data_IF_649460105406
#
_entry.id   IF_649460105406
#
_cell.length_a   1.000
_cell.length_b   1.000
_cell.length_c   1.000
_cell.angle_alpha   90.00
_cell.angle_beta   90.00
_cell.angle_gamma   90.00
#
_symmetry.space_group_name_H-M   'P 1'
#
loop_
_entity.id
_entity.type
_entity.pdbx_description
1 polymer ?
#
# COMPACT_ATOMS: atom_id res chain seq x y z
N UNK A 1 5.34 -7.89 1.26
CA UNK A 1 5.01 -7.27 2.09
C UNK A 1 3.82 -6.80 2.73
N UNK A 2 3.19 -6.47 1.83
CA UNK A 2 1.65 -5.71 2.54
C UNK A 2 0.43 -6.85 2.87
N UNK A 3 0.36 -8.13 2.27
CA UNK A 3 -0.22 -9.30 2.90
C UNK A 3 0.27 -9.87 4.12
N UNK A 4 1.76 -9.93 4.11
CA UNK A 4 2.12 -10.40 5.78
C UNK A 4 1.80 -9.60 7.15
N UNK A 5 2.03 -8.06 6.53
CA UNK A 5 1.82 -6.48 7.17
C UNK A 5 0.71 -6.87 7.89
N UNK A 6 -0.54 -6.42 7.16
CA UNK A 6 -1.60 -6.78 7.26
C UNK A 6 -1.94 -7.82 7.63
N UNK A 7 -1.92 -8.87 7.46
CA UNK A 7 -2.44 -10.25 8.12
C UNK A 7 -2.18 -10.17 9.83
N UNK A 8 -0.21 -9.40 9.83
CA UNK A 8 0.14 -9.92 11.06
C UNK A 8 -0.47 -8.56 12.36
N UNK A 9 -0.93 -7.18 11.58
CA UNK A 9 -1.99 -6.51 11.99
C UNK A 9 -3.24 -6.25 12.34
N UNK A 10 -3.68 -7.32 11.43
CA UNK A 10 -5.21 -7.95 12.07
C UNK A 10 -5.45 -8.99 12.88
N UNK A 11 -4.30 -9.84 13.54
CA UNK A 11 -4.34 -10.57 14.24
C UNK A 11 -3.52 -9.82 15.22
N UNK A 12 -2.85 -9.24 15.32
CA UNK A 12 -2.31 -9.06 16.44
C UNK A 12 -2.47 -6.96 16.75
N UNK A 13 -3.77 -6.62 16.81
CA UNK A 13 -3.41 -4.96 16.08
C UNK A 13 -3.14 -4.05 17.83
N UNK A 14 -2.71 -4.90 18.99
CA UNK A 14 -2.61 -3.61 20.35
C UNK A 14 -0.86 -3.91 19.72
N UNK A 15 -0.48 -4.63 19.59
CA UNK A 15 0.87 -4.95 18.89
C UNK A 15 1.37 -3.82 17.96
N UNK A 16 0.25 -3.90 16.88
CA UNK A 16 0.83 -3.09 15.86
C UNK A 16 0.42 -1.85 15.74
N UNK A 17 -0.69 -1.34 16.95
CA UNK A 17 -0.78 -0.04 17.20
C UNK A 17 0.29 0.38 18.16
N UNK A 18 1.21 -0.09 18.99
CA UNK A 18 2.31 0.30 19.98
C UNK A 18 3.00 0.16 18.89
N UNK A 19 3.77 -0.59 17.53
CA UNK A 19 4.47 -0.21 16.89
C UNK A 19 4.64 0.71 15.78
N UNK A 20 3.12 1.21 15.88
CA UNK A 20 2.94 2.03 14.03
C UNK A 20 2.91 3.50 15.35
N UNK A 21 2.57 3.84 16.11
CA UNK A 21 2.09 5.04 16.74
C UNK A 21 2.91 4.97 18.48
N UNK A 22 3.68 6.27 18.63
CA UNK A 22 4.23 6.58 19.75
C UNK A 22 3.06 7.16 20.63
N UNK A 23 2.26 6.31 20.82
CA UNK A 23 1.39 6.52 21.89
C UNK A 23 0.42 5.48 22.69
N UNK A 24 0.19 5.29 23.81
CA UNK A 24 -0.97 4.26 23.91
C UNK A 24 -2.02 4.14 23.70
N UNK A 25 -2.70 2.58 23.38
CA UNK A 25 -3.82 2.06 22.92
C UNK A 25 -4.52 3.11 22.96
N UNK A 26 -5.56 3.62 22.21
CA UNK A 26 -6.52 4.57 22.25
C UNK A 26 -7.69 3.91 23.25
N UNK A 27 -8.49 4.84 23.56
CA UNK A 27 -9.79 4.37 24.16
C UNK A 27 -10.58 4.72 23.43
N UNK A 28 -10.62 5.65 22.36
CA UNK A 28 -12.03 6.18 21.46
C UNK A 28 -12.07 5.33 20.28
N UNK A 29 -13.21 4.79 20.13
CA UNK A 29 -13.48 3.59 19.23
C UNK A 29 -13.93 3.50 17.73
N UNK A 30 -13.90 5.03 17.63
CA UNK A 30 -13.41 5.46 15.92
C UNK A 30 -12.33 5.50 15.93
N UNK A 31 -10.86 5.76 16.32
CA UNK A 31 -9.45 5.97 16.24
C UNK A 31 -9.15 4.28 16.31
N UNK A 32 -9.80 2.99 17.10
CA UNK A 32 -9.72 2.18 17.05
C UNK A 32 -10.23 1.65 15.73
N UNK A 33 -11.54 1.38 15.02
CA UNK A 33 -11.96 0.95 14.19
C UNK A 33 -11.51 1.56 12.86
N UNK A 34 -10.68 3.06 12.90
CA UNK A 34 -10.24 3.73 11.49
C UNK A 34 -9.15 2.35 11.40
N UNK A 35 -8.08 2.26 12.64
CA UNK A 35 -6.64 1.64 12.54
C UNK A 35 -6.91 -0.14 12.12
N UNK A 36 -7.85 -0.25 12.42
CA UNK A 36 -8.59 -1.94 11.97
C UNK A 36 -8.67 -1.82 10.52
N UNK A 37 -9.44 -1.21 10.02
CA UNK A 37 -9.60 -0.54 8.72
C UNK A 37 -8.69 -0.06 7.46
N UNK A 38 -7.82 0.57 8.28
CA UNK A 38 -6.76 0.99 7.49
C UNK A 38 -6.10 -0.73 6.84
N UNK A 39 -5.94 -1.43 8.31
CA UNK A 39 -5.10 -2.63 7.83
C UNK A 39 -5.82 -3.55 6.63
N UNK A 40 -7.04 -3.63 7.21
CA UNK A 40 -8.20 -4.19 6.03
C UNK A 40 -7.88 -3.95 4.61
N UNK A 41 -7.44 -2.20 4.41
CA UNK A 41 -7.11 -1.73 3.14
C UNK A 41 -6.21 -2.32 2.93
N UNK A 42 -4.95 -1.85 3.60
CA UNK A 42 -4.14 -2.14 3.45
C UNK A 42 -3.63 -3.77 2.56
N UNK A 43 -4.22 -4.55 3.22
CA UNK A 43 -4.75 -6.18 2.90
C UNK A 43 -5.22 -6.24 1.54
N UNK A 44 -6.53 -5.48 1.57
CA UNK A 44 -7.15 -5.34 -0.42
C UNK A 44 -6.17 -5.05 -1.36
N UNK A 45 -5.48 -3.84 -1.00
CA UNK A 45 -4.55 -3.22 -2.13
C UNK A 45 -3.64 -4.63 -2.10
N UNK A 46 -3.11 -5.34 -1.08
CA UNK A 46 -2.03 -6.38 -1.68
C UNK A 46 -2.39 -7.29 -2.40
N UNK A 47 -4.10 -7.84 -2.58
CA UNK A 47 -4.41 -7.98 -3.34
C UNK A 47 -4.63 -7.54 -4.73
N UNK A 48 -4.94 -6.65 -4.66
CA UNK A 48 -5.64 -5.86 -6.10
C UNK A 48 -4.06 -5.80 -6.73
N UNK A 49 -3.25 -5.86 -6.41
CA UNK A 49 -2.00 -5.64 -6.35
C UNK A 49 -1.42 -6.52 -7.07
N UNK A 50 -1.47 -7.64 -6.41
CA UNK A 50 -0.98 -9.32 -6.75
C UNK A 50 -1.84 -9.67 -8.12
N UNK A 51 -3.08 -9.13 -8.30
CA UNK A 51 -3.64 -9.49 -9.59
C UNK A 51 -3.43 -8.76 -10.65
N UNK A 52 -3.02 -7.40 -10.50
CA UNK A 52 -2.28 -6.47 -11.26
C UNK A 52 -1.18 -6.69 -12.03
N UNK A 53 -0.31 -7.51 -11.36
CA UNK A 53 1.20 -8.07 -11.70
C UNK A 53 0.93 -8.82 -12.50
N UNK A 54 -0.36 -10.12 -12.80
CA UNK A 54 -0.30 -10.95 -14.04
C UNK A 54 -0.46 -9.82 -15.47
N UNK A 55 -0.89 -8.83 -15.63
CA UNK A 55 -1.42 -8.06 -16.85
C UNK A 55 -1.32 -6.24 -16.55
N UNK A 56 -0.04 -6.50 -16.06
CA UNK A 56 0.17 -4.69 -15.79
C UNK A 56 -0.11 -3.68 -16.85
N UNK A 57 -0.76 -4.53 -18.12
CA UNK A 57 -0.58 -3.71 -19.22
C UNK A 57 -2.19 -3.27 -19.45
N UNK A 58 -2.91 -4.09 -18.87
CA UNK A 58 -4.92 -3.83 -18.96
C UNK A 58 -5.22 -3.75 -17.53
N UNK A 59 -3.81 -3.51 -16.54
CA UNK A 59 -4.66 -2.81 -15.05
C UNK A 59 -3.79 -1.92 -14.82
N UNK A 60 -3.87 -0.95 -15.72
CA UNK A 60 -3.12 0.37 -15.54
C UNK A 60 -4.26 1.32 -14.47
N UNK A 61 -4.99 1.19 -14.26
CA UNK A 61 -5.73 2.25 -13.19
C UNK A 61 -5.54 1.58 -11.99
N UNK A 62 -5.61 0.71 -11.47
CA UNK A 62 -4.68 -0.22 -10.19
C UNK A 62 -3.61 0.49 -9.96
N UNK A 63 -2.68 0.44 -11.11
CA UNK A 63 -1.05 0.57 -10.74
C UNK A 63 -0.90 2.22 -10.61
N UNK A 64 -1.54 3.23 -11.45
CA UNK A 64 -1.66 4.53 -11.02
C UNK A 64 -2.64 4.77 -9.57
N UNK A 65 -3.65 4.59 -9.57
CA UNK A 65 -4.33 4.64 -8.22
C UNK A 65 -3.30 3.52 -7.11
N UNK A 66 -2.42 2.63 -7.16
CA UNK A 66 -1.35 2.47 -6.33
C UNK A 66 -0.42 3.26 -6.31
N UNK A 67 0.14 3.60 -7.16
CA UNK A 67 1.41 4.35 -6.88
C UNK A 67 1.64 5.90 -6.56
N UNK A 68 0.19 6.30 -7.03
CA UNK A 68 -0.04 7.63 -6.37
C UNK A 68 -0.62 7.38 -4.56
N UNK A 69 -1.65 6.10 -4.54
CA UNK A 69 -1.71 6.05 -2.75
C UNK A 69 -0.60 5.61 -2.12
N UNK A 70 0.47 5.06 -2.65
CA UNK A 70 1.74 4.16 -1.89
C UNK A 70 2.99 5.53 -1.82
N UNK A 71 2.90 6.41 -2.36
CA UNK A 71 3.67 7.89 -2.68
C UNK A 71 2.62 8.89 -1.51
N UNK A 72 1.50 8.57 -1.36
CA UNK A 72 0.71 9.95 -0.25
C UNK A 72 1.25 8.88 1.32
N UNK A 73 1.36 7.40 1.65
CA UNK A 73 1.51 6.87 2.51
C UNK A 73 3.17 7.49 2.87
N UNK A 74 3.84 7.46 1.89
CA UNK A 74 5.21 8.17 2.46
C UNK A 74 5.88 9.41 2.78
N UNK A 75 4.37 10.41 2.26
CA UNK A 75 4.22 11.59 3.09
C UNK A 75 3.81 11.83 4.04
N UNK A 76 2.78 10.72 4.74
CA UNK A 76 2.06 10.53 6.08
C UNK A 76 3.25 9.93 7.21
N UNK A 77 3.79 8.90 6.85
CA UNK A 77 4.83 8.09 7.90
C UNK A 77 5.51 9.18 8.18
N UNK A 78 6.11 9.79 6.78
CA UNK A 78 7.32 10.78 7.04
C UNK A 78 6.72 11.69 7.76
N UNK A 79 5.67 13.01 7.77
CA UNK A 79 4.72 13.57 8.71
C UNK A 79 5.24 12.51 10.05
N UNK A 80 4.69 11.76 10.25
CA UNK A 80 4.34 10.91 11.20
C UNK A 80 5.61 10.89 12.07
N UNK A 81 6.79 10.75 11.81
CA UNK A 81 7.87 10.60 11.93
C UNK A 81 8.68 12.04 12.93
N UNK A 82 8.10 13.09 11.92
CA UNK A 82 9.28 14.24 12.15
C UNK A 82 8.03 14.77 13.54
N UNK A 83 6.94 14.93 13.10
CA UNK A 83 6.01 15.02 14.64
C UNK A 83 6.26 14.07 16.23
N UNK A 84 6.67 12.53 15.66
CA UNK A 84 7.11 12.29 16.91
C UNK A 84 5.67 11.39 17.14
N UNK A 85 4.84 11.28 16.46
CA UNK A 85 4.12 10.84 16.57
C UNK A 85 4.15 9.34 16.02
N UNK A 86 5.03 8.59 15.21
CA UNK A 86 4.88 7.74 14.89
C UNK A 86 6.54 6.97 15.18
N UNK A 87 6.51 5.66 15.36
CA UNK A 87 7.92 5.41 15.94
C UNK A 87 8.58 4.89 14.41
N UNK A 88 9.99 4.44 14.63
CA UNK A 88 11.32 4.00 14.01
C UNK A 88 10.40 3.30 12.79
N UNK A 89 9.74 2.16 13.46
CA UNK A 89 9.38 1.16 12.54
C UNK A 89 8.69 1.33 11.23
N UNK A 90 8.20 3.20 11.24
CA UNK A 90 7.50 2.98 10.24
C UNK A 90 8.54 3.66 8.53
N UNK A 91 9.76 3.85 9.04
CA UNK A 91 10.80 4.05 7.83
C UNK A 91 10.34 2.98 7.40
N UNK A 92 10.95 1.29 7.77
CA UNK A 92 10.65 0.01 7.13
C UNK A 92 9.52 0.09 6.00
N UNK A 93 8.40 0.36 6.49
CA UNK A 93 6.98 0.81 5.43
C UNK A 93 7.02 1.73 4.46
N UNK A 94 8.31 2.90 4.76
CA UNK A 94 8.08 4.15 3.98
C UNK A 94 9.14 3.60 3.05
N UNK A 95 10.13 2.93 2.97
CA UNK A 95 10.90 3.00 2.16
C UNK A 95 10.33 1.70 1.28
N UNK A 96 9.60 0.88 1.73
CA UNK A 96 9.17 -0.06 0.69
C UNK A 96 7.78 0.41 -0.26
N UNK A 97 6.72 1.08 0.50
CA UNK A 97 5.67 1.80 0.20
C UNK A 97 6.28 2.85 -0.63
N UNK A 98 7.42 3.41 -1.01
CA UNK A 98 8.63 4.32 -2.00
C UNK A 98 9.02 3.47 -3.11
N UNK A 99 9.18 2.15 -2.84
CA UNK A 99 10.12 1.40 -3.74
C UNK A 99 8.66 0.80 -4.57
N UNK A 100 7.49 0.24 -4.26
CA UNK A 100 6.02 -0.11 -4.71
C UNK A 100 5.72 0.87 -5.57
N UNK A 101 6.01 1.93 -4.84
CA UNK A 101 4.90 3.72 -5.74
C UNK A 101 5.23 4.10 -6.63
N UNK A 102 7.41 3.75 -6.66
CA UNK A 102 7.81 4.30 -7.69
C UNK A 102 7.95 2.94 -8.71
N UNK A 103 8.07 2.32 -8.46
CA UNK A 103 8.09 0.58 -9.49
C UNK A 103 6.73 0.61 -9.97
N UNK A 104 5.34 1.00 -9.87
CA UNK A 104 4.20 1.08 -10.39
C UNK A 104 4.16 2.15 -11.61
N UNK A 105 4.52 3.29 -10.69
CA UNK A 105 4.44 4.34 -11.72
C UNK A 105 5.63 4.35 -12.90
N UNK A 106 6.69 3.88 -12.51
CA UNK A 106 7.92 3.04 -13.79
C UNK A 106 7.48 2.56 -14.68
N UNK A 107 6.55 1.58 -14.31
CA UNK A 107 5.16 0.21 -15.19
C UNK A 107 4.75 0.80 -15.83
N UNK A 108 3.83 1.78 -16.04
CA UNK A 108 2.80 2.74 -16.84
C UNK A 108 4.43 3.26 -17.92
N UNK A 109 4.93 3.83 -18.00
CA UNK A 109 5.65 4.32 -18.49
C UNK A 109 6.53 3.24 -19.92
N UNK A 110 6.28 2.39 -19.85
CA UNK A 110 6.57 1.20 -20.47
C UNK A 110 5.63 0.79 -22.04
N UNK A 111 6.02 0.82 -22.88
CA UNK A 111 5.16 1.21 -24.46
C UNK A 111 4.51 -0.20 -24.22
N UNK A 112 3.03 -0.30 -24.64
CA UNK A 112 2.56 -1.48 -25.14
C UNK A 112 2.76 -2.08 -25.99
N UNK A 113 3.55 -2.73 -26.48
CA UNK A 113 4.01 -4.05 -27.22
C UNK A 113 2.25 -4.50 -27.84
N UNK A 114 1.46 -3.84 -28.84
CA UNK A 114 0.22 -3.76 -29.46
C UNK A 114 0.33 -5.40 -29.50
N UNK A 115 -0.39 -5.54 -28.97
CA UNK A 115 -0.99 -7.32 -29.06
C UNK A 115 -2.31 -7.29 -30.24
N UNK A 116 -2.30 -6.13 -30.96
CA UNK A 116 -3.36 -5.90 -31.79
C UNK A 116 -2.90 -6.20 -33.41
N UNK A 117 -2.46 -7.73 -33.28
CA UNK A 117 -1.86 -8.40 -34.58
C UNK A 117 -2.56 -9.75 -34.65
N UNK A 118 -3.81 -9.83 -34.12
CA UNK A 118 -4.11 -11.93 -34.14
C UNK A 118 -5.32 -11.39 -34.76
N UNK A 119 -6.58 -10.34 -34.72
CA UNK A 119 -8.22 -10.14 -35.11
C UNK A 119 -8.28 -9.94 -36.49
N UNK A 120 -7.28 -10.28 -37.78
CA UNK A 120 -7.99 -10.61 -39.13
C UNK A 120 -8.49 -12.20 -39.73
N UNK A 121 -9.40 -12.35 -40.12
CA UNK A 121 -9.60 -13.34 -40.59
C UNK A 121 -10.45 -14.18 -39.92
N UNK A 122 -11.65 -14.31 -39.89
CA UNK A 122 -12.48 -15.08 -40.33
C UNK A 122 -14.18 -14.59 -40.46
#
# INVERSE_FOLDING_TARGET
MNLTAALLALGLPELFWSLFYAAPLTQDPLLWRHHIALWGFVLAMGLGYGLAARDPGHERGILLAGGIGKLLMVGIWTEMLLSRLGTWILLSGMLWDGVLGALFLLALLRPQSRQDSGASSR
#
